data_IF_944443855470
#
_entry.id   IF_944443855470
#
_cell.length_a   1.000
_cell.length_b   1.000
_cell.length_c   1.000
_cell.angle_alpha   90.00
_cell.angle_beta   90.00
_cell.angle_gamma   90.00
#
_symmetry.space_group_name_H-M   'P 1'
#
loop_
_entity.id
_entity.type
_entity.pdbx_description
1 polymer ?
#
# COMPACT_ATOMS: atom_id res chain seq x y z
N UNK A 1 15.31 -2.20 -7.78
CA UNK A 1 14.65 -2.65 -6.17
C UNK A 1 13.48 -1.31 -5.85
N UNK A 2 12.73 -2.28 -5.02
CA UNK A 2 11.98 -1.39 -4.51
C UNK A 2 12.30 -0.69 -3.37
N UNK A 3 11.77 0.52 -3.48
CA UNK A 3 12.19 0.99 -1.46
C UNK A 3 11.54 0.29 -0.61
N UNK A 4 12.22 0.66 0.65
CA UNK A 4 11.61 -0.25 1.64
C UNK A 4 10.11 0.31 2.09
N UNK A 5 9.99 1.32 2.47
CA UNK A 5 8.43 1.89 2.24
C UNK A 5 7.55 1.51 1.65
N UNK A 6 8.04 1.38 0.22
CA UNK A 6 6.86 0.65 -0.52
C UNK A 6 6.87 -0.98 -0.78
N UNK A 7 7.69 -1.47 -0.21
CA UNK A 7 7.87 -3.43 -0.08
C UNK A 7 7.33 -2.99 1.52
N UNK A 8 7.02 -2.95 2.66
CA UNK A 8 6.42 -2.91 3.27
C UNK A 8 4.91 -2.42 3.20
N UNK A 9 4.52 -1.17 2.13
CA UNK A 9 3.12 -1.50 2.26
C UNK A 9 2.42 -2.88 1.68
N UNK A 10 3.10 -2.79 -0.20
CA UNK A 10 2.83 -4.12 -0.88
C UNK A 10 2.93 -5.30 0.12
N UNK A 11 3.93 -5.78 0.90
CA UNK A 11 3.88 -7.31 1.68
C UNK A 11 3.03 -6.37 2.60
N UNK A 12 2.22 -5.85 3.42
CA UNK A 12 1.19 -5.48 4.01
C UNK A 12 -0.48 -5.39 3.13
N UNK A 13 -0.58 -5.33 2.33
CA UNK A 13 -1.30 -5.42 1.27
C UNK A 13 -1.59 -6.83 1.01
N UNK A 14 -0.42 -7.20 0.74
CA UNK A 14 -0.76 -9.08 0.28
C UNK A 14 -1.03 -9.94 1.56
N UNK A 15 -0.51 -9.31 2.94
CA UNK A 15 -0.86 -10.20 3.83
C UNK A 15 -1.89 -9.99 4.50
N UNK A 16 -2.42 -9.13 4.15
CA UNK A 16 -3.76 -8.70 4.83
C UNK A 16 -5.35 -8.76 3.96
N UNK A 17 -5.25 -9.40 2.55
CA UNK A 17 -5.85 -9.82 1.83
C UNK A 17 -6.86 -8.97 0.82
N UNK A 18 -5.98 -7.66 0.76
CA UNK A 18 -6.52 -6.39 -0.14
C UNK A 18 -6.19 -7.00 -1.48
N UNK A 19 -5.71 -7.99 -1.56
CA UNK A 19 -5.38 -8.47 -3.34
C UNK A 19 -6.50 -9.69 -3.28
N UNK A 20 -7.00 -10.15 -2.47
CA UNK A 20 -7.67 -11.51 -2.43
C UNK A 20 -8.59 -11.32 -3.59
N UNK A 21 -9.61 -10.19 -3.63
CA UNK A 21 -10.44 -10.17 -4.77
C UNK A 21 -10.03 -9.95 -6.20
N UNK A 22 -8.62 -9.59 -6.08
CA UNK A 22 -8.24 -9.18 -7.73
C UNK A 22 -7.77 -10.18 -8.17
N UNK A 23 -8.23 -10.30 -9.63
CA UNK A 23 -7.90 -11.62 -10.57
C UNK A 23 -6.60 -11.64 -10.68
N UNK A 24 -6.29 -12.87 -10.61
CA UNK A 24 -4.74 -13.41 -10.84
C UNK A 24 -3.79 -12.46 -12.00
N UNK A 25 -4.52 -12.17 -12.71
CA UNK A 25 -4.08 -11.39 -14.31
C UNK A 25 -3.85 -9.76 -14.19
N UNK A 26 -4.43 -9.64 -12.71
CA UNK A 26 -4.47 -7.90 -12.81
C UNK A 26 -3.84 -7.57 -11.48
N UNK A 27 -3.31 -8.79 -10.77
CA UNK A 27 -2.61 -8.03 -9.65
C UNK A 27 -1.20 -7.50 -9.84
N UNK A 28 -0.80 -7.48 -11.21
CA UNK A 28 0.70 -6.45 -11.16
C UNK A 28 0.28 -5.06 -11.43
N UNK A 29 -1.07 -5.14 -12.07
CA UNK A 29 -1.89 -3.80 -12.20
C UNK A 29 -2.02 -3.06 -11.07
N UNK A 30 -3.08 -4.06 -10.24
CA UNK A 30 -3.12 -3.61 -8.36
C UNK A 30 -1.78 -2.55 -8.12
N UNK A 31 -0.87 -3.97 -7.62
CA UNK A 31 0.55 -3.67 -6.98
C UNK A 31 0.81 -2.00 -7.53
N UNK A 32 1.13 -1.77 -8.49
CA UNK A 32 1.62 -0.98 -9.79
C UNK A 32 0.83 0.54 -9.56
N UNK A 33 -0.65 0.43 -9.39
CA UNK A 33 -1.12 1.91 -9.01
C UNK A 33 -1.65 1.93 -7.84
N UNK A 34 -1.70 0.47 -6.65
CA UNK A 34 -1.41 1.11 -5.48
C UNK A 34 -0.06 2.01 -4.99
N UNK A 35 0.69 1.39 -5.62
CA UNK A 35 2.16 2.14 -5.16
C UNK A 35 1.87 3.63 -5.19
N UNK A 36 1.63 4.07 -7.01
CA UNK A 36 1.80 5.16 -7.42
C UNK A 36 0.34 5.76 -6.88
N UNK A 37 -0.73 5.59 -6.11
CA UNK A 37 -1.51 6.16 -5.67
C UNK A 37 -0.70 6.32 -4.49
N UNK A 38 -0.30 5.73 -3.42
CA UNK A 38 0.16 6.12 -2.11
C UNK A 38 1.50 7.14 -2.44
N UNK A 39 2.39 6.93 -3.27
CA UNK A 39 3.45 8.36 -3.75
C UNK A 39 2.83 9.46 -4.35
N UNK A 40 1.42 9.66 -4.63
CA UNK A 40 0.71 10.75 -4.87
C UNK A 40 0.10 11.16 -4.33
N UNK A 41 -0.86 10.20 -2.93
CA UNK A 41 -1.98 11.00 -2.06
C UNK A 41 -1.37 11.04 -0.97
N UNK A 42 -0.57 9.75 -0.41
CA UNK A 42 -0.20 9.28 0.65
C UNK A 42 1.54 9.55 0.81
N UNK A 43 1.96 10.40 0.24
CA UNK A 43 3.32 10.47 0.70
C UNK A 43 3.87 10.58 2.02
N UNK A 44 3.63 11.59 2.33
CA UNK A 44 3.39 11.62 4.20
C UNK A 44 3.54 9.85 4.66
N UNK A 45 2.74 9.25 4.60
CA UNK A 45 2.52 8.04 5.26
C UNK A 45 4.56 7.04 4.95
N UNK A 46 4.16 6.91 3.14
CA UNK A 46 6.06 6.46 2.86
C UNK A 46 7.07 7.20 3.71
N UNK A 47 6.81 8.21 3.44
CA UNK A 47 7.91 9.11 4.58
C UNK A 47 8.23 8.90 5.75
N UNK A 48 7.18 8.76 6.48
CA UNK A 48 7.08 8.42 7.84
C UNK A 48 7.46 6.79 7.81
N UNK A 49 7.48 6.06 7.54
CA UNK A 49 7.94 4.54 7.10
C UNK A 49 9.82 4.25 6.94
N UNK A 50 9.93 5.11 5.97
CA UNK A 50 11.06 5.32 5.70
C UNK A 50 12.29 5.75 6.55
N UNK A 51 11.48 6.94 7.21
CA UNK A 51 12.19 7.60 8.45
C UNK A 51 12.33 6.76 9.63
N UNK A 52 11.81 6.29 10.03
CA UNK A 52 11.25 6.13 11.67
C UNK A 52 11.81 4.33 11.38
N UNK A 53 11.84 3.75 10.26
CA UNK A 53 12.16 2.36 9.95
C UNK A 53 10.63 1.21 10.86
N UNK A 54 10.24 1.82 11.06
CA UNK A 54 8.65 0.85 11.68
C UNK A 54 7.34 1.12 10.99
N UNK A 55 6.68 -0.20 11.31
CA UNK A 55 5.26 -0.03 10.68
C UNK A 55 4.36 -0.45 11.93
N UNK A 56 3.87 0.24 12.86
CA UNK A 56 3.22 0.55 14.33
C UNK A 56 1.91 1.42 13.83
N UNK A 57 1.23 0.60 14.93
CA UNK A 57 -0.19 0.84 14.68
C UNK A 57 -1.34 2.14 14.24
N UNK A 58 -0.18 2.88 14.49
CA UNK A 58 -0.91 4.60 14.13
C UNK A 58 -0.54 4.58 12.45
N UNK A 59 1.15 4.05 11.98
CA UNK A 59 0.88 4.09 10.76
C UNK A 59 0.62 2.87 9.99
N UNK A 60 -0.13 1.92 10.56
CA UNK A 60 -0.72 0.86 9.79
C UNK A 60 -2.31 1.14 9.67
N UNK A 61 -2.88 2.02 10.45
CA UNK A 61 -3.95 2.52 10.37
C UNK A 61 -4.27 3.54 9.57
N UNK A 62 -2.91 4.12 8.73
CA UNK A 62 -2.88 5.66 7.48
C UNK A 62 -3.18 4.52 6.44
N UNK A 63 -1.98 3.35 6.37
CA UNK A 63 -1.99 2.49 5.38
C UNK A 63 -3.71 1.82 5.17
N UNK A 64 -3.95 1.32 6.07
CA UNK A 64 -5.81 0.71 6.01
C UNK A 64 -6.56 1.57 5.30
N UNK A 65 -6.62 2.57 5.63
CA UNK A 65 -8.02 3.86 5.08
C UNK A 65 -7.31 4.27 3.70
N UNK A 66 -5.88 3.88 3.46
CA UNK A 66 -5.63 4.47 2.01
C UNK A 66 -5.82 3.45 1.14
N UNK A 67 -5.75 1.67 1.64
CA UNK A 67 -5.55 1.05 1.20
C UNK A 67 -7.51 0.63 0.66
N UNK A 68 -8.05 1.11 1.74
CA UNK A 68 -9.78 1.10 1.36
C UNK A 68 -10.23 1.85 0.35
N UNK A 69 -9.82 3.01 0.48
CA UNK A 69 -9.91 4.45 -0.23
C UNK A 69 -9.50 3.81 -1.72
N UNK A 70 -7.75 3.29 -2.06
CA UNK A 70 -7.75 2.94 -3.04
C UNK A 70 -8.43 2.04 -3.62
N UNK A 71 -9.36 0.88 -2.79
CA UNK A 71 -10.02 -0.28 -3.93
C UNK A 71 -11.75 0.09 -4.27
N UNK A 72 -11.70 1.20 -3.50
CA UNK A 72 -12.78 1.78 -4.25
C UNK A 72 -12.73 2.63 -6.01
N UNK A 73 -11.57 3.17 -5.97
CA UNK A 73 -11.27 3.45 -7.49
C UNK A 73 -10.63 2.05 -8.09
N UNK A 74 -10.18 1.22 -7.62
CA UNK A 74 -9.29 0.13 -8.28
C UNK A 74 -10.44 -0.42 -8.44
N UNK A 75 -11.36 -0.78 -9.89
CA UNK A 75 -12.29 -1.07 -10.46
C UNK A 75 -12.42 -2.29 -11.94
#
# INVERSE_FOLDING_TARGET
>A
PMPFEEQTVSIFAGTNGYIDSVPVDRVTDYEAQMLSFMRSEHAGVLEEIRTTGKFEDDTKNKVVDALKTFAKQFA
#
